data_IF_792839107485
#
_entry.id   IF_792839107485
#
_cell.length_a   1.000
_cell.length_b   1.000
_cell.length_c   1.000
_cell.angle_alpha   90.00
_cell.angle_beta   90.00
_cell.angle_gamma   90.00
#
_symmetry.space_group_name_H-M   'P 1'
#
loop_
_entity.id
_entity.type
_entity.pdbx_description
1 polymer ?
#
# COMPACT_ATOMS: atom_id res chain seq x y z
N UNK A 1 -18.72 8.91 16.88
CA UNK A 1 -17.79 9.68 15.92
C UNK A 1 -17.73 8.56 15.33
N UNK A 2 -17.30 8.89 14.20
CA UNK A 2 -17.67 7.94 13.19
C UNK A 2 -15.98 7.44 12.77
N UNK A 3 -15.99 5.96 13.36
CA UNK A 3 -15.07 5.24 12.61
C UNK A 3 -14.78 4.69 11.12
N UNK A 4 -14.68 5.52 10.62
CA UNK A 4 -14.96 5.21 8.98
C UNK A 4 -14.34 5.86 7.91
N UNK A 5 -14.03 5.24 6.93
CA UNK A 5 -13.62 5.59 5.77
C UNK A 5 -13.51 7.58 5.38
N UNK A 6 -12.75 8.41 4.90
CA UNK A 6 -13.26 9.26 4.62
C UNK A 6 -13.71 9.53 3.10
N UNK A 7 -14.25 10.25 3.04
CA UNK A 7 -14.39 11.20 1.59
C UNK A 7 -14.86 12.67 1.31
N UNK A 8 -14.33 13.44 0.89
CA UNK A 8 -14.20 14.89 0.48
C UNK A 8 -15.60 15.60 -0.24
N UNK A 9 -16.35 15.34 0.44
CA UNK A 9 -17.53 15.98 -0.42
C UNK A 9 -17.36 17.40 0.01
N UNK A 10 -17.03 17.90 0.98
CA UNK A 10 -17.20 19.53 1.55
C UNK A 10 -16.21 20.46 2.45
N UNK A 11 -15.14 19.70 2.02
CA UNK A 11 -13.96 20.44 2.74
C UNK A 11 -13.30 20.00 4.48
N UNK A 12 -13.85 18.33 4.42
CA UNK A 12 -12.78 17.83 5.65
C UNK A 12 -13.97 16.79 6.18
N UNK A 13 -13.16 15.51 6.50
CA UNK A 13 -14.18 14.47 7.54
C UNK A 13 -13.18 13.78 8.64
N UNK A 14 -13.64 13.27 9.25
CA UNK A 14 -13.00 12.77 10.60
C UNK A 14 -12.08 11.39 10.15
N UNK A 15 -12.24 11.12 9.45
CA UNK A 15 -11.72 9.27 9.06
C UNK A 15 -10.06 9.75 8.46
N UNK A 16 -10.15 8.58 7.39
CA UNK A 16 -8.64 7.95 6.77
C UNK A 16 -9.43 7.47 5.44
N UNK A 17 -8.07 7.62 4.52
CA UNK A 17 -8.18 7.07 2.91
C UNK A 17 -7.37 5.75 3.25
N UNK A 18 -8.26 4.74 2.76
CA UNK A 18 -7.87 3.13 2.70
C UNK A 18 -7.12 2.76 0.94
N UNK A 19 -6.56 2.59 1.08
CA UNK A 19 -5.49 1.48 -0.22
C UNK A 19 -5.42 0.53 -0.07
N UNK A 20 -5.68 -0.85 -1.29
CA UNK A 20 -5.64 -2.28 -1.18
C UNK A 20 -6.02 -2.86 -2.32
N UNK A 21 -5.25 -3.77 -3.05
CA UNK A 21 -5.27 -4.29 -4.03
C UNK A 21 -6.41 -5.30 -4.02
N UNK A 22 -7.30 -5.16 -5.15
CA UNK A 22 -8.46 -6.04 -5.46
C UNK A 22 -7.85 -7.34 -5.49
N UNK A 23 -6.48 -7.73 -5.44
CA UNK A 23 -6.79 -9.46 -5.59
C UNK A 23 -6.14 -9.77 -4.11
N UNK A 24 -6.01 -8.76 -2.84
CA UNK A 24 -5.71 -8.79 -1.21
C UNK A 24 -4.24 -9.35 -1.62
N UNK A 25 -3.22 -9.12 -2.69
CA UNK A 25 -1.99 -9.15 -2.69
C UNK A 25 -1.16 -8.14 -2.11
N UNK A 26 0.03 -8.50 -1.01
CA UNK A 26 0.70 -7.37 -0.59
C UNK A 26 1.87 -6.69 -1.60
N UNK A 27 1.50 -5.40 -1.12
CA UNK A 27 2.09 -4.27 -1.84
C UNK A 27 4.04 -4.69 -2.16
N UNK A 28 4.37 -4.72 -3.44
CA UNK A 28 5.65 -4.39 -3.16
C UNK A 28 6.46 -2.95 -3.17
N UNK A 29 5.71 -2.37 -3.33
CA UNK A 29 5.73 -0.62 -3.63
C UNK A 29 4.18 -0.15 -3.47
N UNK A 30 4.07 0.89 -2.69
CA UNK A 30 3.22 1.97 -3.41
C UNK A 30 3.64 3.30 -3.05
N UNK A 31 3.64 3.82 -3.82
CA UNK A 31 3.37 5.72 -3.60
C UNK A 31 2.43 6.22 -4.62
N UNK A 32 2.17 7.42 -4.03
CA UNK A 32 1.32 8.39 -4.54
C UNK A 32 1.67 10.14 -4.36
N UNK A 33 0.74 10.87 -5.15
CA UNK A 33 1.59 12.17 -4.90
C UNK A 33 0.18 12.44 -3.55
N UNK A 34 0.60 12.88 -2.71
CA UNK A 34 -0.03 13.89 -1.50
C UNK A 34 0.20 15.06 -1.32
N UNK A 35 -0.92 15.60 -1.03
CA UNK A 35 -1.73 17.45 -1.16
C UNK A 35 -2.52 17.40 0.29
N UNK A 36 -2.97 18.63 0.25
CA UNK A 36 -3.60 18.83 1.53
C UNK A 36 -4.95 19.74 1.11
N UNK A 37 -5.93 20.16 0.58
CA UNK A 37 -7.28 21.07 1.01
C UNK A 37 -7.36 21.91 1.98
N UNK A 38 -6.31 21.94 2.59
CA UNK A 38 -6.56 22.97 3.68
C UNK A 38 -5.63 24.34 2.98
N UNK A 39 -5.00 24.26 1.94
CA UNK A 39 -3.71 25.55 1.31
C UNK A 39 -2.53 24.90 1.50
N UNK A 40 -1.97 25.78 0.74
CA UNK A 40 -0.60 25.78 0.21
C UNK A 40 0.82 25.30 0.71
N UNK A 41 0.56 24.61 1.98
CA UNK A 41 1.81 24.29 3.39
C UNK A 41 1.86 22.83 3.25
N UNK A 42 3.04 22.18 3.39
CA UNK A 42 3.62 21.02 3.60
C UNK A 42 2.85 20.56 4.68
N UNK A 43 2.60 19.17 4.71
CA UNK A 43 1.17 18.39 4.98
C UNK A 43 1.41 17.54 6.01
N UNK A 44 0.83 17.12 6.87
CA UNK A 44 1.38 16.31 7.89
C UNK A 44 0.21 15.42 8.12
N UNK A 45 1.42 14.09 7.30
CA UNK A 45 0.63 12.47 6.65
C UNK A 45 0.47 12.19 8.16
N UNK A 46 -0.13 11.47 8.19
CA UNK A 46 -0.42 10.01 9.56
C UNK A 46 -0.88 9.01 8.65
N UNK A 47 0.15 7.52 8.43
CA UNK A 47 -0.06 6.48 8.44
C UNK A 47 0.13 5.44 8.87
N UNK A 48 -1.29 4.36 8.32
CA UNK A 48 -0.79 2.89 9.33
C UNK A 48 -0.56 1.72 7.62
N UNK A 49 1.10 0.73 7.88
CA UNK A 49 0.65 0.12 7.17
C UNK A 49 -0.32 -1.32 7.87
N UNK A 50 -0.69 -1.93 7.12
CA UNK A 50 -1.75 -3.14 7.74
C UNK A 50 -1.70 -4.08 6.93
N UNK A 51 -1.34 -5.56 7.25
CA UNK A 51 -1.20 -6.76 6.96
C UNK A 51 -2.52 -7.74 7.60
N UNK A 52 -3.73 -8.17 6.31
CA UNK A 52 -4.34 -8.89 6.92
C UNK A 52 -5.58 -8.41 8.26
N UNK A 53 -5.21 -6.96 8.51
CA UNK A 53 -6.22 -6.29 9.43
C UNK A 53 -5.24 -5.75 10.56
N UNK A 54 -3.98 -6.22 10.69
CA UNK A 54 -2.41 -6.23 11.68
C UNK A 54 -1.79 -4.90 11.03
N UNK A 55 -1.91 -3.90 11.77
CA UNK A 55 -1.32 -2.83 11.96
C UNK A 55 0.37 -3.44 12.20
N UNK A 56 1.78 -3.43 10.90
CA UNK A 56 2.47 -3.45 10.84
C UNK A 56 3.63 -2.37 11.20
N UNK A 57 3.28 -1.29 10.82
CA UNK A 57 3.66 -0.02 10.80
C UNK A 57 3.51 1.36 11.37
N UNK A 58 3.44 1.90 11.54
CA UNK A 58 2.33 3.39 11.14
C UNK A 58 3.90 4.69 11.80
N UNK A 59 3.57 5.58 10.75
CA UNK A 59 4.12 7.06 11.21
C UNK A 59 3.33 8.16 11.08
N UNK A 60 4.06 9.48 11.47
CA UNK A 60 3.87 10.64 10.67
C UNK A 60 4.78 11.30 9.97
N UNK A 61 4.20 11.90 8.75
CA UNK A 61 5.53 12.01 8.28
C UNK A 61 5.11 13.91 7.21
N UNK A 62 5.89 14.53 7.21
CA UNK A 62 5.61 16.57 6.90
C UNK A 62 6.35 15.90 5.53
N UNK A 63 5.60 16.09 4.56
CA UNK A 63 5.47 16.14 2.86
C UNK A 63 4.73 17.35 2.27
N UNK A 64 5.95 17.83 1.34
CA UNK A 64 5.48 19.05 0.64
C UNK A 64 4.35 18.64 -0.17
N UNK A 65 3.12 19.79 0.14
CA UNK A 65 2.22 19.34 -1.17
C UNK A 65 2.39 19.08 -2.79
N UNK A 66 1.61 17.65 -3.35
CA UNK A 66 2.82 18.14 -4.93
C UNK A 66 3.67 16.99 -4.40
N UNK A 67 4.15 16.42 -3.43
CA UNK A 67 5.31 15.23 -3.88
C UNK A 67 4.97 14.10 -3.82
N UNK A 68 5.83 13.24 -3.96
CA UNK A 68 5.68 11.66 -3.73
C UNK A 68 6.00 11.37 -2.34
N UNK A 69 5.01 10.49 -1.78
CA UNK A 69 4.69 10.03 -0.74
C UNK A 69 5.30 8.28 -1.12
N UNK A 70 6.24 7.58 -0.45
CA UNK A 70 5.96 6.23 -0.87
C UNK A 70 6.44 5.06 0.16
N UNK A 71 6.05 3.80 0.20
CA UNK A 71 6.23 2.81 0.95
C UNK A 71 6.62 1.55 0.47
N UNK A 72 7.35 0.91 1.02
CA UNK A 72 8.46 -0.23 0.93
C UNK A 72 8.30 -1.37 1.68
N UNK A 73 8.73 -2.54 1.59
CA UNK A 73 9.22 -3.73 2.57
C UNK A 73 8.60 -5.24 2.40
N UNK A 74 6.93 -4.67 1.54
CA UNK A 74 6.47 -6.22 0.90
C UNK A 74 5.68 -6.82 2.15
N UNK A 75 5.22 -6.26 3.26
CA UNK A 75 4.95 -7.04 4.24
C UNK A 75 3.54 -6.70 4.75
N UNK A 76 3.16 -5.29 3.81
CA UNK A 76 1.09 -5.19 4.11
C UNK A 76 0.95 -5.03 2.94
N UNK A 77 -0.48 -5.24 3.09
CA UNK A 77 -1.59 -5.71 1.83
C UNK A 77 -2.52 -4.09 1.84
N UNK A 78 -2.68 -3.49 2.96
CA UNK A 78 -3.05 -2.10 3.18
C UNK A 78 -2.56 -0.83 3.65
N UNK A 79 -2.79 0.21 3.29
CA UNK A 79 -2.25 1.60 3.29
C UNK A 79 -3.56 1.78 4.33
N UNK A 80 -3.75 2.96 5.13
CA UNK A 80 -4.67 3.58 5.83
C UNK A 80 -3.45 5.27 5.94
N UNK A 81 -4.12 6.36 5.64
CA UNK A 81 -3.41 7.46 5.29
C UNK A 81 -4.75 8.33 5.68
N UNK A 82 -4.29 9.49 6.25
CA UNK A 82 -4.74 10.57 6.49
C UNK A 82 -4.09 12.01 6.72
N UNK A 83 -4.35 13.56 6.61
CA UNK A 83 -3.53 14.28 7.24
C UNK A 83 -4.14 14.92 8.04
N UNK A 84 -3.91 16.56 9.04
CA UNK A 84 -4.59 16.83 9.77
C UNK A 84 -4.54 18.58 9.13
N UNK A 85 -5.38 19.05 10.01
CA UNK A 85 -5.21 20.57 9.59
C UNK A 85 -4.00 21.24 9.88
N UNK A 86 -3.57 22.29 9.46
CA UNK A 86 -2.16 22.99 9.03
C UNK A 86 -1.70 22.95 11.07
N UNK A 87 -0.44 23.02 11.10
CA UNK A 87 0.26 23.12 12.23
C UNK A 87 0.08 21.67 13.50
N UNK A 88 -1.00 20.98 13.00
CA UNK A 88 -1.08 19.80 13.62
C UNK A 88 -0.21 18.09 12.97
N UNK A 89 0.29 17.75 14.05
CA UNK A 89 0.56 16.41 13.53
C UNK A 89 0.00 15.48 13.86
N UNK A 90 -0.92 14.81 12.95
CA UNK A 90 -1.66 13.50 13.49
C UNK A 90 -0.92 12.44 13.98
N UNK A 91 -1.08 11.62 15.05
CA UNK A 91 -0.74 10.85 15.61
C UNK A 91 -1.87 9.30 15.66
N UNK A 92 -2.79 9.09 14.91
CA UNK A 92 -3.68 8.42 14.88
C UNK A 92 -4.36 8.37 13.82
N UNK A 93 -5.09 7.43 13.52
CA UNK A 93 -6.26 8.03 12.19
C UNK A 93 -7.34 8.23 12.64
N UNK A 94 -7.95 8.57 14.20
CA UNK A 94 -8.80 9.06 14.33
C UNK A 94 -9.06 10.52 14.36
N UNK A 95 -9.22 11.48 14.87
CA UNK A 95 -9.59 12.80 15.16
C UNK A 95 -8.99 13.99 14.29
N UNK A 96 -9.89 14.97 14.29
CA UNK A 96 -9.30 16.43 13.38
C UNK A 96 -10.19 16.22 12.18
N UNK A 97 -9.83 17.07 11.72
CA UNK A 97 -10.01 17.40 10.21
C UNK A 97 -9.16 16.50 9.10
N UNK A 98 -9.30 16.05 8.27
CA UNK A 98 -8.92 15.31 7.31
C UNK A 98 -9.28 16.41 5.73
N UNK A 99 -8.29 16.59 5.18
CA UNK A 99 -8.31 17.06 3.58
C UNK A 99 -7.47 16.72 2.87
N UNK A 100 -7.24 15.22 3.24
CA UNK A 100 -6.13 14.69 2.49
C UNK A 100 -6.73 14.50 0.85
N UNK A 101 -5.34 14.93 0.16
CA UNK A 101 -5.75 15.05 -1.39
C UNK A 101 -4.76 14.28 -1.91
N UNK A 102 -4.77 13.09 -2.75
CA UNK A 102 -4.10 11.59 -3.15
C UNK A 102 -4.36 11.93 -4.78
N UNK A 103 -3.28 11.72 -5.52
CA UNK A 103 -3.10 11.52 -7.30
C UNK A 103 -2.03 10.56 -7.55
N UNK A 104 -1.83 10.19 -8.76
CA UNK A 104 -1.49 9.18 -9.45
C UNK A 104 -0.57 8.23 -9.22
N UNK A 105 -1.23 7.44 -8.16
CA UNK A 105 -1.24 6.76 -7.35
C UNK A 105 -0.17 5.45 -8.26
N UNK A 106 0.85 4.52 -7.91
CA UNK A 106 1.58 3.49 -8.30
C UNK A 106 1.85 2.57 -7.92
N UNK A 107 1.53 1.49 -8.25
CA UNK A 107 1.61 0.40 -7.45
C UNK A 107 2.81 -0.69 -7.89
N UNK A 108 3.40 -1.41 -7.67
CA UNK A 108 4.32 -2.55 -8.21
C UNK A 108 3.68 -3.66 -6.89
N UNK A 109 3.42 -4.65 -8.21
CA UNK A 109 2.97 -5.87 -7.26
C UNK A 109 4.34 -6.65 -7.12
N UNK A 110 3.89 -7.58 -6.04
CA UNK A 110 5.45 -9.11 -5.90
C UNK A 110 5.10 -9.36 -7.42
N UNK A 111 6.09 -9.92 -7.88
CA UNK A 111 6.27 -11.62 -9.31
C UNK A 111 5.52 -12.50 -8.45
N UNK A 112 4.38 -13.13 -9.62
CA UNK A 112 3.35 -14.04 -9.20
C UNK A 112 4.00 -15.42 -9.61
N UNK A 113 4.80 -16.47 -8.85
CA UNK A 113 5.21 -17.70 -9.39
C UNK A 113 4.07 -18.47 -10.22
N UNK A 114 4.42 -18.24 -11.77
CA UNK A 114 3.51 -18.91 -12.17
C UNK A 114 3.69 -20.20 -12.26
N UNK A 115 2.14 -20.98 -11.57
CA UNK A 115 1.79 -22.18 -11.27
C UNK A 115 2.53 -23.11 -12.26
N UNK A 116 1.97 -22.66 -13.84
CA UNK A 116 2.94 -23.48 -14.61
C UNK A 116 4.46 -23.68 -14.39
N UNK A 117 5.36 -22.47 -13.90
CA UNK A 117 6.69 -22.93 -13.85
C UNK A 117 7.01 -23.86 -13.11
N UNK A 118 6.51 -24.43 -12.27
CA UNK A 118 6.45 -25.59 -11.03
C UNK A 118 6.24 -26.83 -12.33
N UNK A 119 4.82 -26.75 -12.55
CA UNK A 119 4.81 -27.53 -13.54
C UNK A 119 5.72 -28.70 -14.87
N UNK A 120 6.31 -26.93 -15.11
CA UNK A 120 7.33 -26.93 -16.41
C UNK A 120 8.71 -27.70 -15.88
N UNK A 121 8.94 -26.88 -14.63
CA UNK A 121 10.21 -27.60 -14.31
C UNK A 121 10.07 -29.11 -13.29
N UNK A 122 8.99 -29.78 -13.19
CA UNK A 122 8.61 -30.95 -12.57
C UNK A 122 8.68 -31.69 -13.82
N UNK A 123 7.75 -31.57 -15.12
CA UNK A 123 8.02 -31.84 -16.33
C UNK A 123 9.20 -32.09 -16.90
N UNK A 124 10.01 -31.41 -16.91
CA UNK A 124 11.43 -31.18 -17.64
C UNK A 124 12.46 -31.90 -16.65
N UNK A 125 12.41 -32.12 -15.46
CA UNK A 125 13.28 -33.03 -14.17
C UNK A 125 12.33 -34.15 -14.95
N UNK A 126 11.09 -34.94 -14.84
CA UNK A 126 10.75 -36.25 -14.87
C UNK A 126 11.11 -36.53 -16.50
N UNK A 127 11.23 -35.42 -17.57
CA UNK A 127 12.11 -36.35 -18.78
C UNK A 127 13.58 -36.45 -18.61
N UNK A 128 14.17 -35.43 -18.09
CA UNK A 128 15.39 -36.17 -17.88
C UNK A 128 15.58 -37.08 -17.22
N UNK A 129 15.15 -37.71 -16.34
CA UNK A 129 14.69 -38.80 -15.07
C UNK A 129 14.51 -40.31 -16.10
N UNK A 130 13.60 -40.04 -16.86
CA UNK A 130 12.92 -41.14 -17.86
C UNK A 130 14.46 -41.61 -18.77
N UNK A 131 14.97 -40.24 -19.51
CA UNK A 131 16.18 -40.20 -20.09
C UNK A 131 17.36 -40.96 -20.26
N UNK A 132 17.99 -40.68 -18.76
CA UNK A 132 18.84 -41.30 -18.28
C UNK A 132 18.60 -42.82 -17.79
N UNK A 133 17.29 -43.01 -17.42
CA UNK A 133 17.09 -44.60 -16.96
C UNK A 133 17.23 -45.29 -18.60
N UNK A 134 16.52 -44.68 -19.67
CA UNK A 134 17.13 -45.46 -21.11
C UNK A 134 18.21 -45.67 -21.57
N UNK A 135 19.16 -44.88 -20.94
CA UNK A 135 20.97 -45.09 -20.84
C UNK A 135 21.17 -46.11 -20.02
N UNK A 136 20.78 -46.68 -19.44
CA UNK A 136 21.35 -47.75 -18.30
C UNK A 136 20.73 -48.90 -18.80
N UNK A 137 20.21 -49.34 -19.28
CA UNK A 137 19.71 -50.30 -20.57
C UNK A 137 20.51 -50.08 -21.44
#
# INVERSE_FOLDING_TARGET
>A
MSNGKSWYPNGGDMGYTDVRMESGRKFGNLSMIVGSGFGDQADSIYFELVNQGAVVQTGSVLVPIGSWLGFSGNDFDELRIRNAAPGTIPTSLIGGYNGLVVDSIKVSALPVPEPATYGMLLAGVGLLGVAARRRRD
#
